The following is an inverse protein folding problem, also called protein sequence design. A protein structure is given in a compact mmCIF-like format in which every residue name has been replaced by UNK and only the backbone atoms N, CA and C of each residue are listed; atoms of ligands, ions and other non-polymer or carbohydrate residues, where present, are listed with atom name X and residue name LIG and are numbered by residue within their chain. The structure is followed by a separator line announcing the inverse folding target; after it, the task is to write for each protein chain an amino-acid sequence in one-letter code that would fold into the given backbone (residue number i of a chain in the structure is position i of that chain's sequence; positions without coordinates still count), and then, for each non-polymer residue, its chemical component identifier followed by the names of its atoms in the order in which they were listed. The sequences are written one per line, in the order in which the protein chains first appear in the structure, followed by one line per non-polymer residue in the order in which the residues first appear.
data_IF_363931668671
#
_entry.id   IF_363931668671
#
_cell.length_a   1.000
_cell.length_b   1.000
_cell.length_c   1.000
_cell.angle_alpha   90.00
_cell.angle_beta   90.00
_cell.angle_gamma   90.00
#
_symmetry.space_group_name_H-M   'P 1'
#
loop_
_entity.id
_entity.type
_entity.pdbx_description
1 polymer ?
#
# COMPACT_ATOMS: atom_id res chain seq x y z
N UNK A 1 21.41 17.00 4.64
CA UNK A 1 21.51 15.81 6.12
C UNK A 1 22.30 16.44 6.97
N UNK A 2 23.22 15.66 7.86
CA UNK A 2 24.07 16.38 8.58
C UNK A 2 25.38 15.99 8.43
N UNK A 3 26.14 16.51 8.32
CA UNK A 3 27.48 15.64 8.61
C UNK A 3 28.26 15.93 9.78
N UNK A 4 28.82 14.75 10.51
CA UNK A 4 30.26 15.01 11.78
C UNK A 4 31.48 14.35 11.07
N UNK A 5 32.68 15.21 11.38
CA UNK A 5 33.58 15.00 10.45
C UNK A 5 34.54 14.53 11.80
N UNK A 6 35.29 13.77 12.20
CA UNK A 6 36.34 13.83 13.28
C UNK A 6 37.84 14.06 12.53
N UNK A 7 38.43 14.73 13.75
CA UNK A 7 39.63 14.49 13.30
C UNK A 7 40.66 13.72 12.89
N UNK A 8 40.00 11.86 13.52
CA UNK A 8 40.95 11.26 12.50
C UNK A 8 40.73 10.57 11.86
N UNK A 9 39.46 11.81 10.89
CA UNK A 9 38.85 11.29 9.08
C UNK A 9 37.90 10.66 9.27
N UNK A 10 37.24 9.81 10.55
CA UNK A 10 35.80 8.94 10.56
C UNK A 10 34.64 9.92 10.19
N UNK A 11 33.78 9.93 9.73
CA UNK A 11 32.68 10.76 9.84
C UNK A 11 31.23 9.81 10.06
N UNK A 12 30.27 10.64 10.27
CA UNK A 12 29.05 9.84 10.51
C UNK A 12 27.81 11.18 9.82
N UNK A 13 27.47 10.47 8.42
CA UNK A 13 25.91 11.49 7.71
C UNK A 13 24.98 10.80 8.71
N UNK A 14 24.07 11.71 9.22
CA UNK A 14 22.66 11.38 9.57
C UNK A 14 22.27 12.57 8.33
N UNK A 15 20.95 11.53 7.53
CA UNK A 15 19.99 11.67 6.74
C UNK A 15 18.85 12.67 7.34
N UNK A 16 18.06 13.58 6.71
CA UNK A 16 17.54 14.37 7.29
C UNK A 16 15.91 13.82 6.31
N UNK A 17 15.24 13.19 6.91
CA UNK A 17 13.87 12.60 6.72
C UNK A 17 13.05 13.57 5.95
N UNK A 18 13.21 14.72 6.94
CA UNK A 18 11.80 15.80 6.81
C UNK A 18 12.40 16.47 5.67
N UNK A 19 13.43 16.70 4.61
CA UNK A 19 14.50 17.47 4.17
C UNK A 19 13.22 17.23 2.87
N UNK A 20 12.56 18.60 2.03
CA UNK A 20 11.67 18.46 0.88
C UNK A 20 12.90 17.88 -0.60
N UNK A 21 13.73 18.15 -0.23
CA UNK A 21 14.69 17.62 -1.73
C UNK A 21 14.41 16.23 -1.51
N UNK A 22 14.98 15.52 0.02
CA UNK A 22 14.72 14.10 -0.22
C UNK A 22 13.48 14.02 -0.42
N UNK A 23 12.34 14.63 0.24
CA UNK A 23 11.06 13.63 -0.16
C UNK A 23 10.62 14.13 -1.68
N UNK A 24 11.13 14.65 -2.68
CA UNK A 24 11.11 15.08 -3.88
C UNK A 24 11.47 13.79 -4.41
N UNK A 25 12.95 12.96 -4.18
CA UNK A 25 13.32 11.95 -4.47
C UNK A 25 12.17 10.84 -5.39
N UNK A 26 11.07 11.08 -4.60
CA UNK A 26 9.95 9.93 -4.78
C UNK A 26 10.40 8.47 -5.15
N UNK A 27 9.73 7.31 -5.33
CA UNK A 27 10.33 6.09 -5.10
C UNK A 27 11.55 5.56 -6.44
N UNK A 28 12.69 5.04 -6.11
CA UNK A 28 13.92 4.84 -7.36
C UNK A 28 14.26 6.41 -7.77
N UNK A 29 14.17 7.54 -6.98
CA UNK A 29 14.95 8.84 -7.20
C UNK A 29 16.41 8.77 -6.28
N UNK A 30 17.26 9.89 -7.06
CA UNK A 30 18.88 10.18 -6.66
C UNK A 30 19.07 11.50 -6.44
N UNK A 31 19.86 11.43 -5.37
CA UNK A 31 20.33 12.98 -4.87
C UNK A 31 21.89 12.51 -4.69
N UNK A 32 22.17 14.20 -4.79
CA UNK A 32 23.33 14.07 -3.92
C UNK A 32 23.48 15.55 -2.83
N UNK A 33 24.55 14.74 -1.73
CA UNK A 33 24.75 15.90 -1.05
C UNK A 33 26.12 16.19 -0.81
N UNK A 34 26.79 17.23 -0.88
CA UNK A 34 28.31 17.42 -0.90
C UNK A 34 28.58 18.40 0.03
N UNK A 35 29.35 18.22 1.02
CA UNK A 35 30.09 18.65 1.88
C UNK A 35 31.07 19.16 2.12
N UNK A 36 31.86 20.42 2.20
CA UNK A 36 32.95 20.74 2.01
C UNK A 36 33.48 21.17 3.43
N UNK A 37 34.75 20.18 3.38
CA UNK A 37 35.43 20.44 4.78
C UNK A 37 37.15 20.84 4.18
N UNK A 38 37.22 21.40 5.76
CA UNK A 38 38.84 22.13 5.94
C UNK A 38 39.60 21.00 6.43
N UNK A 39 41.03 20.71 6.02
CA UNK A 39 41.92 19.86 6.54
C UNK A 39 43.37 20.91 6.60
N UNK A 40 43.77 20.52 8.23
CA UNK A 40 44.79 21.38 8.97
C UNK A 40 45.80 20.31 9.12
N UNK A 41 47.07 20.73 8.54
CA UNK A 41 48.41 19.49 9.29
C UNK A 41 49.11 19.80 9.87
N UNK A 42 50.09 19.85 10.14
CA UNK A 42 50.63 19.43 11.55
C UNK A 42 51.56 20.63 11.99
N UNK A 43 51.80 21.42 11.11
CA UNK A 43 52.32 23.05 10.83
C UNK A 43 50.98 24.20 11.07
N UNK A 44 50.18 23.60 10.10
CA UNK A 44 48.92 24.80 10.20
C UNK A 44 48.37 25.33 8.97
N UNK A 45 48.79 24.53 7.91
CA UNK A 45 48.14 24.54 6.74
C UNK A 45 47.19 24.08 6.30
N UNK A 46 46.33 24.83 5.60
CA UNK A 46 44.94 24.12 5.46
C UNK A 46 44.48 24.14 4.06
N UNK A 47 43.91 22.85 3.50
CA UNK A 47 43.47 22.44 2.50
C UNK A 47 41.83 22.50 2.69
N UNK A 48 41.31 22.13 1.80
CA UNK A 48 39.73 22.00 1.37
C UNK A 48 39.69 21.04 0.47
N UNK A 49 38.41 20.45 0.51
CA UNK A 49 37.98 19.39 0.15
C UNK A 49 36.07 18.54 0.08
N UNK A 50 36.01 17.78 -0.38
CA UNK A 50 34.89 17.86 -0.69
C UNK A 50 34.13 16.13 -0.14
N UNK A 51 33.34 15.95 0.46
CA UNK A 51 32.90 14.79 0.73
C UNK A 51 31.16 14.76 -0.16
N UNK A 52 31.08 13.92 -1.34
CA UNK A 52 30.30 13.82 -1.95
C UNK A 52 29.31 12.68 -1.51
N UNK A 53 28.55 12.60 -1.06
CA UNK A 53 27.23 11.71 -0.72
C UNK A 53 26.13 11.21 -1.80
N UNK A 54 25.81 10.12 -2.32
CA UNK A 54 24.39 9.84 -3.56
C UNK A 54 23.86 9.70 -2.29
N UNK A 55 23.15 9.91 -2.45
CA UNK A 55 21.55 8.98 -1.64
C UNK A 55 20.47 8.68 -2.85
N UNK A 56 20.28 7.77 -2.77
CA UNK A 56 19.15 6.45 -3.30
C UNK A 56 17.63 6.51 -2.18
N UNK A 57 16.89 6.88 -2.76
CA UNK A 57 15.49 6.08 -2.52
C UNK A 57 15.09 4.64 -3.12
N UNK A 58 14.54 4.26 -2.69
CA UNK A 58 14.09 2.68 -3.37
C UNK A 58 12.95 3.02 -3.48
N UNK A 59 12.12 2.11 -4.83
CA UNK A 59 11.54 2.43 -5.41
C UNK A 59 10.92 0.48 -4.98
N UNK A 60 9.96 0.42 -3.91
CA UNK A 60 9.32 -0.84 -3.94
C UNK A 60 8.01 -1.56 -3.97
N UNK A 61 8.45 -2.65 -4.50
CA UNK A 61 7.27 -2.57 -5.33
C UNK A 61 6.09 -3.14 -4.62
N UNK A 62 4.60 -2.92 -5.00
CA UNK A 62 3.26 -3.35 -4.41
C UNK A 62 3.49 -4.15 -4.75
N UNK A 63 2.96 -4.79 -3.38
CA UNK A 63 2.70 -6.21 -3.26
C UNK A 63 0.70 -6.94 -2.95
N UNK A 64 0.33 -7.44 -3.43
CA UNK A 64 -1.33 -8.25 -3.00
C UNK A 64 -1.08 -9.30 -2.78
N UNK A 65 -1.41 -9.84 -1.03
CA UNK A 65 -1.92 -10.61 -0.70
C UNK A 65 -2.76 -11.60 -0.37
N UNK A 66 -3.36 -12.87 -0.22
CA UNK A 66 -4.63 -12.79 0.11
C UNK A 66 -6.14 -12.95 -1.00
N UNK A 67 -5.77 -12.71 -2.12
CA UNK A 67 -6.35 -12.66 -3.48
C UNK A 67 -6.09 -13.81 -4.22
N UNK A 68 -6.94 -14.48 -4.94
CA UNK A 68 -6.18 -15.75 -5.64
C UNK A 68 -6.97 -15.05 -7.08
N UNK A 69 -6.51 -14.85 -7.97
CA UNK A 69 -6.28 -14.85 -9.36
C UNK A 69 -7.32 -15.57 -10.45
N UNK A 70 -7.66 -17.16 -9.77
CA UNK A 70 -8.50 -17.91 -10.53
C UNK A 70 -9.24 -19.03 -9.19
N UNK A 71 -10.77 -18.68 -9.47
CA UNK A 71 -11.15 -18.83 -8.36
C UNK A 71 -11.49 -17.99 -7.56
N UNK A 72 -12.87 -17.48 -7.42
CA UNK A 72 -13.33 -16.53 -6.80
C UNK A 72 -12.87 -16.65 -4.56
N UNK A 73 -12.52 -15.27 -4.20
CA UNK A 73 -12.13 -15.64 -2.97
C UNK A 73 -13.15 -16.04 -1.86
N UNK A 74 -14.00 -15.50 -2.03
CA UNK A 74 -15.59 -15.63 -1.52
C UNK A 74 -16.57 -16.63 -2.65
N UNK A 75 -17.20 -17.70 -1.43
CA UNK A 75 -18.47 -18.33 -2.36
C UNK A 75 -19.82 -17.84 -1.22
N UNK A 76 -20.85 -17.96 -2.26
CA UNK A 76 -21.99 -17.77 -2.09
C UNK A 76 -22.73 -18.67 -2.88
N UNK A 77 -23.81 -18.50 -2.66
CA UNK A 77 -25.03 -19.46 -2.94
C UNK A 77 -26.41 -18.73 -3.45
N UNK A 78 -27.18 -19.21 -4.25
CA UNK A 78 -28.07 -18.38 -4.57
C UNK A 78 -29.04 -18.97 -4.03
N UNK A 79 -29.08 -20.87 -3.80
CA UNK A 79 -29.84 -21.08 -2.95
C UNK A 79 -30.32 -20.71 -1.32
N UNK A 80 -29.76 -20.07 -0.89
CA UNK A 80 -29.52 -18.95 0.07
C UNK A 80 -30.26 -17.76 -0.02
N UNK A 81 -30.61 -17.35 -1.46
CA UNK A 81 -31.39 -16.18 -1.32
C UNK A 81 -33.26 -16.55 -1.06
N UNK A 82 -33.73 -15.60 -0.83
CA UNK A 82 -35.32 -15.86 -0.40
C UNK A 82 -35.74 -16.49 -0.94
N UNK A 83 -35.91 -16.92 -1.86
CA UNK A 83 -36.83 -17.27 -2.83
C UNK A 83 -35.86 -18.78 -3.72
N UNK A 84 -34.71 -18.77 -3.36
CA UNK A 84 -33.69 -20.35 -3.58
C UNK A 84 -34.24 -20.99 -3.09
N UNK A 85 -33.96 -22.44 -3.32
CA UNK A 85 -34.12 -23.63 -3.06
C UNK A 85 -33.91 -24.32 -1.37
N UNK A 86 -33.33 -23.46 -0.74
CA UNK A 86 -32.57 -23.77 0.53
C UNK A 86 -32.64 -22.11 1.17
N UNK A 87 -33.27 -21.28 1.73
CA UNK A 87 -33.20 -19.80 2.04
C UNK A 87 -32.66 -20.09 3.34
N UNK A 88 -31.40 -19.05 3.54
CA UNK A 88 -30.48 -18.70 4.67
C UNK A 88 -29.71 -17.61 4.33
N UNK A 89 -30.61 -16.25 4.65
CA UNK A 89 -30.21 -14.91 5.03
C UNK A 89 -28.26 -14.61 5.33
N UNK A 90 -28.27 -15.62 6.48
CA UNK A 90 -26.64 -15.54 7.21
C UNK A 90 -25.91 -15.98 6.32
N UNK A 91 -25.91 -16.73 5.31
CA UNK A 91 -25.25 -17.35 4.18
C UNK A 91 -25.17 -16.04 2.82
N UNK A 92 -25.72 -15.25 2.91
CA UNK A 92 -25.96 -14.07 2.13
C UNK A 92 -24.75 -13.23 1.79
N UNK A 93 -24.03 -13.49 3.07
CA UNK A 93 -22.98 -12.59 3.33
C UNK A 93 -21.57 -13.14 3.52
N UNK A 94 -20.39 -12.87 3.27
CA UNK A 94 -19.35 -13.33 3.67
C UNK A 94 -18.54 -12.46 3.79
N UNK A 95 -17.01 -12.55 4.20
CA UNK A 95 -16.37 -11.72 4.83
C UNK A 95 -14.89 -12.44 4.19
N UNK A 96 -14.30 -11.48 4.19
CA UNK A 96 -12.43 -11.76 3.44
C UNK A 96 -11.91 -10.77 4.32
N UNK A 97 -10.47 -10.94 3.66
CA UNK A 97 -9.20 -9.99 4.14
C UNK A 97 -8.14 -10.20 2.84
N UNK A 98 -8.06 -8.99 2.30
CA UNK A 98 -6.42 -9.34 1.42
C UNK A 98 -5.47 -8.05 2.13
N UNK A 99 -4.03 -8.61 1.91
CA UNK A 99 -3.02 -7.56 2.45
C UNK A 99 -2.42 -6.47 1.05
N UNK A 100 -1.82 -5.32 1.55
CA UNK A 100 -1.33 -4.21 0.62
C UNK A 100 0.40 -4.31 1.62
N UNK A 101 0.86 -4.75 0.69
CA UNK A 101 2.83 -4.54 0.96
C UNK A 101 3.08 -3.46 0.06
N UNK A 102 3.28 -1.99 0.40
CA UNK A 102 4.06 -0.69 -0.09
C UNK A 102 4.65 -0.53 1.23
N UNK A 103 5.86 -0.47 0.96
CA UNK A 103 6.98 -0.24 2.04
C UNK A 103 7.12 1.55 1.84
N UNK A 104 6.99 2.11 0.73
CA UNK A 104 7.20 3.04 0.58
C UNK A 104 5.58 4.20 1.36
N UNK A 105 4.55 3.08 1.46
CA UNK A 105 3.05 3.55 2.10
C UNK A 105 2.23 4.08 0.66
N UNK A 106 1.02 3.69 0.83
CA UNK A 106 -0.29 3.95 -0.07
C UNK A 106 -0.59 4.83 -0.26
N UNK A 107 -0.17 5.92 -1.06
CA UNK A 107 -0.42 7.16 -1.89
C UNK A 107 -2.08 7.32 -2.07
N UNK A 108 -2.54 6.14 -3.53
CA UNK A 108 -4.12 5.82 -4.04
C UNK A 108 -4.83 4.45 -3.18
N UNK A 109 -5.57 3.99 -3.26
CA UNK A 109 -5.47 2.78 -3.57
C UNK A 109 -7.67 2.77 -3.78
N UNK A 110 -7.63 1.87 -4.40
CA UNK A 110 -9.03 2.10 -4.77
C UNK A 110 -9.53 0.46 -5.33
N UNK A 111 -10.62 -0.06 -4.56
CA UNK A 111 -11.12 -0.97 -4.24
C UNK A 111 -12.99 -1.16 -5.03
N UNK A 112 -13.16 -1.89 -6.47
CA UNK A 112 -14.17 -1.65 -6.62
C UNK A 112 -15.02 -0.21 -7.26
N UNK A 113 -14.27 0.67 -7.13
CA UNK A 113 -14.67 2.53 -7.35
C UNK A 113 -14.83 2.70 -5.80
N UNK A 114 -14.58 1.96 -5.23
CA UNK A 114 -14.39 2.66 -3.63
C UNK A 114 -13.06 2.99 -3.34
N UNK A 115 -12.65 4.84 -3.01
CA UNK A 115 -11.61 5.29 -2.49
C UNK A 115 -11.32 4.55 -1.21
N UNK A 116 -10.51 3.99 -0.87
CA UNK A 116 -9.80 3.57 0.39
C UNK A 116 -9.00 4.08 0.71
N UNK A 117 -7.96 4.92 0.67
CA UNK A 117 -7.09 5.36 0.75
C UNK A 117 -6.50 6.91 -0.66
N UNK A 118 -6.80 8.05 -0.04
CA UNK A 118 -6.56 9.23 -1.50
C UNK A 118 -5.32 9.80 -0.36
N UNK A 119 -4.39 10.14 -1.64
CA UNK A 119 -3.50 11.30 -1.45
C UNK A 119 -2.84 10.82 0.38
N UNK A 120 -2.52 9.03 0.31
CA UNK A 120 -1.72 8.76 2.05
C UNK A 120 -2.29 8.66 2.76
N UNK A 121 -4.03 9.08 2.53
CA UNK A 121 -5.20 9.12 3.74
C UNK A 121 -5.89 8.21 3.76
N UNK A 122 -6.37 7.12 4.68
CA UNK A 122 -7.31 6.61 4.64
C UNK A 122 -8.70 7.02 4.98
N UNK A 123 -10.04 7.20 3.85
CA UNK A 123 -11.54 7.29 4.23
C UNK A 123 -11.43 6.34 5.40
N UNK A 124 -13.17 6.88 5.83
CA UNK A 124 -13.84 6.53 6.98
C UNK A 124 -14.70 4.79 6.45
N UNK A 125 -14.33 3.84 6.86
CA UNK A 125 -15.44 2.56 7.14
C UNK A 125 -16.55 2.40 7.89
N UNK A 126 -17.03 1.35 7.44
CA UNK A 126 -17.49 1.13 5.98
C UNK A 126 -17.38 1.75 4.72
N UNK A 127 -17.32 1.44 3.78
CA UNK A 127 -17.98 1.71 2.32
C UNK A 127 -18.84 0.48 1.76
N UNK A 128 -19.86 0.87 0.84
CA UNK A 128 -20.26 -0.20 0.08
C UNK A 128 -20.45 0.57 -1.27
N UNK A 129 -20.57 -0.78 -2.49
CA UNK A 129 -20.76 -0.78 -4.24
C UNK A 129 -21.67 -1.36 -4.95
N UNK A 130 -22.63 -1.02 -5.82
CA UNK A 130 -23.02 -1.87 -6.36
C UNK A 130 -22.21 -2.76 -7.22
N UNK A 131 -21.81 -3.87 -7.40
CA UNK A 131 -21.12 -4.48 -8.38
C UNK A 131 -22.09 -4.42 -9.62
N UNK A 132 -21.30 -4.63 -10.51
CA UNK A 132 -21.46 -4.56 -12.05
C UNK A 132 -22.49 -5.57 -12.25
N UNK A 133 -22.84 -6.71 -11.47
CA UNK A 133 -24.08 -8.04 -11.54
C UNK A 133 -25.37 -7.22 -10.44
N UNK A 134 -25.04 -6.51 -9.54
CA UNK A 134 -25.79 -5.81 -8.94
C UNK A 134 -26.26 -6.44 -6.91
N UNK A 135 -25.11 -6.81 -7.49
CA UNK A 135 -24.58 -7.19 -5.38
C UNK A 135 -23.90 -6.20 -4.69
N UNK A 136 -23.57 -6.78 -3.54
CA UNK A 136 -23.09 -5.52 -2.69
C UNK A 136 -21.59 -6.04 -2.43
N UNK A 137 -20.85 -5.00 -2.76
CA UNK A 137 -19.40 -5.07 -2.17
C UNK A 137 -19.26 -3.86 -0.74
N UNK A 138 -18.56 -4.36 -0.06
CA UNK A 138 -18.25 -3.67 1.24
C UNK A 138 -17.51 -3.57 1.56
N UNK A 139 -16.05 -2.85 1.52
CA UNK A 139 -15.48 -2.33 1.87
C UNK A 139 -15.50 -2.25 3.74
N UNK A 140 -14.98 -2.55 4.75
CA UNK A 140 -15.16 -2.70 6.32
C UNK A 140 -14.17 -2.04 7.04
N UNK A 141 -13.12 -1.89 6.20
CA UNK A 141 -11.68 -1.71 7.43
C UNK A 141 -9.99 -1.55 6.29
N UNK A 142 -9.30 -0.64 6.25
CA UNK A 142 -8.14 -0.63 6.32
C UNK A 142 -7.08 -0.07 7.48
N UNK A 143 -6.26 -1.58 7.65
CA UNK A 143 -5.13 -1.17 8.74
C UNK A 143 -4.26 -0.24 8.36
N UNK A 144 -3.77 0.64 8.24
CA UNK A 144 -1.99 1.32 7.47
C UNK A 144 -1.05 0.65 8.22
N UNK A 145 -1.00 0.48 9.65
CA UNK A 145 0.27 -0.57 10.07
C UNK A 145 0.25 -1.98 9.39
N UNK A 146 -0.62 -2.48 9.05
CA UNK A 146 -0.37 -3.72 8.73
C UNK A 146 -0.90 -4.18 6.89
N UNK A 147 -1.21 -3.13 6.20
CA UNK A 147 -1.41 -2.86 5.29
C UNK A 147 -3.10 -3.93 4.81
N UNK A 148 -3.55 -4.56 5.94
CA UNK A 148 -4.79 -5.67 6.06
C UNK A 148 -6.36 -4.79 5.67
N UNK A 149 -6.82 -5.13 4.58
CA UNK A 149 -7.90 -5.04 3.89
C UNK A 149 -8.96 -5.45 4.26
N UNK A 150 -10.17 -5.22 5.05
CA UNK A 150 -11.10 -5.95 5.41
C UNK A 150 -12.43 -5.54 4.45
N UNK A 151 -12.78 -7.01 3.98
CA UNK A 151 -14.22 -6.66 3.12
C UNK A 151 -15.21 -7.73 3.37
N UNK A 152 -16.33 -7.15 3.11
CA UNK A 152 -17.38 -7.82 2.39
C UNK A 152 -18.05 -8.09 1.48
N UNK A 153 -18.83 -9.27 0.89
CA UNK A 153 -19.88 -9.29 -0.05
C UNK A 153 -20.85 -10.04 -0.14
N UNK A 154 -22.33 -9.08 -0.47
CA UNK A 154 -23.84 -10.03 -0.01
C UNK A 154 -24.27 -10.39 -0.92
N UNK A 155 -24.68 -11.43 -1.72
CA UNK A 155 -25.16 -11.44 -3.08
C UNK A 155 -26.82 -10.73 -2.31
N UNK A 156 -27.16 -10.17 -3.50
CA UNK A 156 -28.50 -9.73 -3.40
C UNK A 156 -29.81 -10.19 -4.36
N UNK A 157 -28.88 -10.69 -5.94
CA UNK A 157 -29.87 -11.55 -6.58
C UNK A 157 -29.34 -13.07 -7.00
N UNK A 158 -29.94 -13.25 -7.67
CA UNK A 158 -29.54 -14.50 -8.48
C UNK A 158 -28.90 -13.44 -10.35
N UNK A 159 -28.00 -14.82 -10.21
CA UNK A 159 -27.12 -14.16 -11.54
C UNK A 159 -26.99 -15.00 -12.63
N UNK A 160 -26.95 -14.49 -13.79
CA UNK A 160 -27.23 -15.09 -14.92
C UNK A 160 -25.82 -15.82 -15.94
N UNK A 161 -25.67 -17.06 -15.29
CA UNK A 161 -24.55 -17.99 -15.33
C UNK A 161 -24.86 -18.56 -16.73
N UNK A 162 -23.39 -19.01 -17.57
CA UNK A 162 -23.19 -19.51 -18.48
C UNK A 162 -24.08 -20.67 -18.16
N UNK A 163 -25.03 -21.53 -18.90
CA UNK A 163 -25.31 -23.01 -18.33
C UNK A 163 -24.72 -24.32 -19.25
N UNK A 164 -23.17 -24.46 -17.68
CA UNK A 164 -22.71 -25.65 -17.63
C UNK A 164 -21.46 -25.09 -16.45
N UNK A 165 -21.62 -25.73 -15.02
CA UNK A 165 -20.94 -25.76 -14.80
C UNK A 165 -21.30 -26.60 -13.30
N UNK A 166 -22.09 -27.04 -12.80
CA UNK A 166 -22.94 -27.16 -11.46
C UNK A 166 -24.06 -26.40 -10.93
N UNK A 167 -24.54 -26.30 -9.67
CA UNK A 167 -25.69 -25.89 -9.51
C UNK A 167 -26.09 -24.90 -9.29
N UNK A 168 -27.02 -24.54 -10.07
CA UNK A 168 -27.95 -23.20 -10.19
C UNK A 168 -29.02 -23.30 -8.82
#
# INVERSE_FOLDING_TARGET
GTLQLNANGTYTYTLNPTDADFKNLHGGGSGTETFTYTLTDSDGDTSTANLVLQIHNNDDPVLLNGLDVNGGELTVYEKNLSDGSAPDSAALTQNGTFTITALDGVTTLTVGGIAVVTNGVAAGFPQSVTTPLGSTLTITGFNEATGVVSYSYTLVDNEAHPTANGAN
#
